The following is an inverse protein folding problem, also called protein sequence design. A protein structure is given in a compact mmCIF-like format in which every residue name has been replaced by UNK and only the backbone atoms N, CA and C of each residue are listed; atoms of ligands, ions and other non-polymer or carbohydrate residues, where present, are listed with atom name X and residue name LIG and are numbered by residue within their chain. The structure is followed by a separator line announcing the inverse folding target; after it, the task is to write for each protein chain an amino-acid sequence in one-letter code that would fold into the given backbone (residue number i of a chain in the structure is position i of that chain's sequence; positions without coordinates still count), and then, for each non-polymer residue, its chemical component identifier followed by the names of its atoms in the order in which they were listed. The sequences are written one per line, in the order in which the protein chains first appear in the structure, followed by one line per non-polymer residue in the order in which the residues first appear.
data_IF_397737269943
#
_entry.id   IF_397737269943
#
_cell.length_a   1.000
_cell.length_b   1.000
_cell.length_c   1.000
_cell.angle_alpha   90.00
_cell.angle_beta   90.00
_cell.angle_gamma   90.00
#
_symmetry.space_group_name_H-M   'P 1'
#
loop_
_entity.id
_entity.type
_entity.pdbx_description
1 polymer ?
#
# COMPACT_ATOMS: atom_id res chain seq x y z
N UNK A 1 50.52 36.72 40.63
CA UNK A 1 51.08 36.40 39.38
C UNK A 1 49.75 35.42 39.05
N UNK A 2 49.13 35.96 37.95
CA UNK A 2 47.11 35.88 38.41
C UNK A 2 47.35 34.80 36.68
N UNK A 3 46.97 33.57 36.81
CA UNK A 3 46.40 32.70 35.30
C UNK A 3 45.12 32.51 35.35
N UNK A 4 44.47 33.30 34.39
CA UNK A 4 43.32 33.10 34.06
C UNK A 4 43.24 32.12 32.95
N UNK A 5 42.47 31.37 33.45
CA UNK A 5 41.35 30.43 32.28
C UNK A 5 40.62 30.42 32.26
N UNK A 6 40.72 30.44 30.54
CA UNK A 6 39.70 30.82 29.70
C UNK A 6 39.03 29.36 29.75
N UNK A 7 37.81 28.72 29.93
CA UNK A 7 36.85 27.84 29.28
C UNK A 7 35.98 28.65 28.53
N UNK A 8 36.51 27.55 27.43
CA UNK A 8 35.83 27.30 25.56
C UNK A 8 34.88 26.46 25.98
N UNK A 9 33.37 27.04 25.61
CA UNK A 9 32.62 26.36 25.67
C UNK A 9 31.76 25.88 24.18
N UNK A 10 32.32 24.86 23.87
CA UNK A 10 31.80 24.51 22.25
C UNK A 10 30.53 24.21 22.01
N UNK A 11 29.53 25.29 21.43
CA UNK A 11 28.39 24.94 21.20
C UNK A 11 28.41 23.58 19.54
N UNK A 12 28.25 22.58 19.97
CA UNK A 12 27.81 21.92 19.17
C UNK A 12 26.28 22.21 18.87
N UNK A 13 26.20 22.44 17.38
CA UNK A 13 25.18 22.83 16.80
C UNK A 13 24.86 21.59 16.05
N UNK A 14 23.67 20.77 16.75
CA UNK A 14 23.21 19.44 16.05
C UNK A 14 22.23 20.09 15.01
N UNK A 15 22.89 20.45 13.79
CA UNK A 15 22.34 20.28 12.30
C UNK A 15 21.05 18.77 12.38
N UNK A 16 20.00 19.36 12.73
CA UNK A 16 18.82 17.88 12.41
C UNK A 16 18.99 18.08 10.77
N UNK A 17 18.97 16.97 10.10
CA UNK A 17 19.00 16.95 8.63
C UNK A 17 17.71 16.40 8.81
N UNK A 18 16.98 17.39 8.57
CA UNK A 18 15.15 17.35 7.96
C UNK A 18 15.55 16.94 6.51
N UNK A 19 14.33 15.54 6.40
CA UNK A 19 14.70 14.84 4.84
C UNK A 19 14.33 16.93 4.12
N UNK A 20 14.88 17.13 3.11
CA UNK A 20 14.67 17.81 2.44
C UNK A 20 13.86 17.00 1.39
N UNK A 21 11.90 17.56 1.50
CA UNK A 21 11.36 17.40 0.70
C UNK A 21 11.37 17.80 -0.66
N UNK A 22 11.54 17.38 -1.99
CA UNK A 22 11.85 18.29 -2.90
C UNK A 22 10.88 18.72 -3.32
N UNK A 23 10.81 20.22 -3.27
CA UNK A 23 9.36 20.97 -3.50
C UNK A 23 9.69 21.02 -5.08
N UNK A 24 7.94 21.34 -5.66
CA UNK A 24 7.63 21.38 -6.78
C UNK A 24 8.07 22.63 -7.41
N UNK A 25 8.86 23.01 -8.60
CA UNK A 25 8.87 24.17 -8.56
C UNK A 25 7.68 25.09 -9.15
N UNK A 26 7.96 26.58 -9.12
CA UNK A 26 6.92 27.59 -8.87
C UNK A 26 6.16 27.23 -10.30
N UNK A 27 6.99 27.20 -11.39
CA UNK A 27 6.49 27.22 -12.54
C UNK A 27 5.80 26.28 -12.90
N UNK A 28 5.07 25.47 -12.46
CA UNK A 28 5.00 24.12 -12.40
C UNK A 28 2.86 23.86 -11.83
N UNK A 29 2.10 23.92 -12.77
CA UNK A 29 0.84 23.33 -12.77
C UNK A 29 0.37 22.19 -12.43
N UNK A 30 -0.46 21.66 -11.18
CA UNK A 30 -0.92 20.35 -11.24
C UNK A 30 -2.31 20.39 -12.21
N UNK A 31 -2.33 19.08 -12.84
CA UNK A 31 -3.43 19.17 -13.68
C UNK A 31 -4.46 18.03 -13.62
N UNK A 32 -3.64 17.07 -13.03
CA UNK A 32 -4.69 15.43 -12.85
C UNK A 32 -3.60 14.96 -11.76
N UNK A 33 -4.91 13.99 -10.78
CA UNK A 33 -4.26 13.19 -9.70
C UNK A 33 -4.96 11.94 -9.71
N UNK A 34 -3.95 11.00 -9.46
CA UNK A 34 -4.73 9.63 -9.54
C UNK A 34 -4.08 8.83 -8.28
N UNK A 35 -5.11 8.39 -7.32
CA UNK A 35 -4.52 7.94 -5.93
C UNK A 35 -4.88 6.70 -6.34
N UNK A 36 -4.19 5.68 -6.35
CA UNK A 36 -4.61 4.16 -6.11
C UNK A 36 -4.32 4.24 -4.00
N UNK A 37 -5.21 3.78 -2.90
CA UNK A 37 -4.91 3.64 -1.90
C UNK A 37 -5.20 2.12 -1.54
N UNK A 38 -4.80 1.95 -0.57
CA UNK A 38 -5.28 0.42 0.08
C UNK A 38 -7.14 0.64 1.01
N UNK A 39 -7.41 -0.11 1.49
CA UNK A 39 -8.61 0.23 2.11
C UNK A 39 -8.32 0.16 3.80
N UNK A 40 -9.00 1.08 4.69
CA UNK A 40 -8.68 1.22 5.99
C UNK A 40 -8.51 0.36 6.63
N UNK A 41 -8.40 0.33 8.26
CA UNK A 41 -8.34 -0.67 8.98
C UNK A 41 -9.35 -1.55 9.15
N UNK A 42 -9.32 -2.48 9.42
CA UNK A 42 -10.23 -3.54 9.14
C UNK A 42 -10.05 -4.86 10.12
N UNK A 43 -11.33 -5.52 10.61
CA UNK A 43 -11.44 -6.78 11.06
C UNK A 43 -9.94 -7.97 10.29
N UNK A 44 -9.72 -8.66 10.70
CA UNK A 44 -8.75 -9.95 10.26
C UNK A 44 -9.56 -10.73 9.17
N UNK A 45 -9.27 -10.94 7.92
CA UNK A 45 -9.92 -11.92 6.61
C UNK A 45 -10.26 -12.73 7.21
N UNK A 46 -9.76 -13.71 7.86
CA UNK A 46 -9.95 -15.17 8.86
C UNK A 46 -9.49 -15.26 10.14
N UNK A 47 -9.75 -16.30 10.69
CA UNK A 47 -9.81 -17.19 11.72
C UNK A 47 -10.01 -18.23 11.16
N UNK A 48 -8.52 -19.36 11.75
CA UNK A 48 -8.12 -20.46 11.33
C UNK A 48 -8.01 -21.57 12.84
N UNK A 49 -8.08 -22.77 12.84
CA UNK A 49 -8.20 -23.56 13.70
C UNK A 49 -6.41 -23.40 13.79
N UNK A 50 -5.25 -23.57 13.38
CA UNK A 50 -3.62 -23.52 13.08
C UNK A 50 -3.80 -21.86 14.06
N UNK A 51 -4.23 -20.99 13.70
CA UNK A 51 -4.15 -19.97 14.42
C UNK A 51 -4.70 -19.76 16.06
N UNK A 52 -4.81 -20.75 16.73
CA UNK A 52 -5.38 -20.94 17.73
C UNK A 52 -4.24 -22.06 18.83
N UNK A 53 -3.74 -22.87 17.72
CA UNK A 53 -2.53 -23.81 18.21
C UNK A 53 -1.12 -23.74 18.09
N UNK A 54 -1.24 -22.11 17.30
CA UNK A 54 0.32 -21.50 17.33
C UNK A 54 0.45 -20.28 18.34
N UNK A 55 -0.42 -20.24 19.47
CA UNK A 55 -0.39 -19.54 20.61
C UNK A 55 -1.16 -20.15 21.70
N UNK A 56 -1.07 -19.59 23.01
CA UNK A 56 -1.37 -20.01 24.27
C UNK A 56 -2.79 -19.52 24.49
N UNK A 57 -2.50 -17.91 23.53
CA UNK A 57 -3.74 -17.21 24.38
C UNK A 57 -4.58 -16.92 23.13
N UNK A 58 -5.99 -16.86 23.61
CA UNK A 58 -7.20 -16.21 22.87
C UNK A 58 -6.87 -14.72 22.08
N UNK A 59 -7.14 -14.66 20.69
CA UNK A 59 -7.18 -14.16 20.12
C UNK A 59 -8.79 -12.85 20.32
N UNK A 60 -8.23 -11.52 20.38
CA UNK A 60 -9.15 -10.58 20.63
C UNK A 60 -10.52 -10.75 19.48
N UNK A 61 -11.67 -10.54 20.36
CA UNK A 61 -12.97 -9.98 19.89
C UNK A 61 -12.74 -8.68 18.23
N UNK A 62 -13.09 -8.53 17.33
CA UNK A 62 -13.70 -7.41 16.53
C UNK A 62 -14.86 -7.18 16.56
N UNK A 63 -15.13 -5.78 16.73
CA UNK A 63 -16.50 -4.94 16.68
C UNK A 63 -17.32 -5.34 15.47
N UNK A 64 -16.47 -5.48 14.39
CA UNK A 64 -17.10 -5.83 13.27
C UNK A 64 -17.10 -7.07 12.50
N UNK A 65 -17.61 -7.66 11.56
CA UNK A 65 -17.18 -9.06 10.93
C UNK A 65 -16.02 -9.20 9.95
N UNK A 66 -15.42 -10.38 10.13
CA UNK A 66 -14.16 -10.39 9.39
C UNK A 66 -14.29 -9.99 8.04
N UNK A 67 -13.07 -9.35 8.02
CA UNK A 67 -12.24 -8.52 6.51
C UNK A 67 -13.66 -7.32 6.80
N UNK A 68 -13.96 -6.91 7.26
CA UNK A 68 -14.88 -5.01 7.54
C UNK A 68 -13.40 -4.60 7.70
N UNK A 69 -14.05 -3.50 7.09
CA UNK A 69 -13.81 -1.85 7.68
C UNK A 69 -14.19 -1.41 8.95
N UNK A 70 -13.40 -1.17 9.95
CA UNK A 70 -13.94 -0.46 11.59
C UNK A 70 -14.20 1.08 11.12
N UNK A 71 -15.21 1.29 12.35
CA UNK A 71 -15.41 2.49 12.10
C UNK A 71 -13.97 3.98 12.09
N UNK A 72 -12.64 3.03 13.37
CA UNK A 72 -12.04 3.84 13.41
C UNK A 72 -11.17 3.96 11.68
N UNK A 73 -11.21 2.93 11.35
CA UNK A 73 -10.48 2.61 9.54
C UNK A 73 -11.26 3.47 9.01
N UNK A 74 -12.78 3.52 9.06
CA UNK A 74 -13.51 5.12 7.96
C UNK A 74 -12.87 6.46 8.73
N UNK A 75 -12.68 6.59 9.85
CA UNK A 75 -12.78 7.80 10.20
C UNK A 75 -11.18 8.17 9.94
N UNK A 76 -10.04 7.23 10.23
CA UNK A 76 -8.78 7.52 9.13
C UNK A 76 -8.72 7.57 7.75
N UNK A 77 -9.38 6.76 6.99
CA UNK A 77 -9.47 7.35 6.10
C UNK A 77 -10.32 8.86 5.37
N UNK A 78 -11.39 9.05 6.49
CA UNK A 78 -12.09 10.14 6.30
C UNK A 78 -10.89 11.42 6.33
N UNK A 79 -9.97 11.70 7.48
CA UNK A 79 -9.06 12.23 7.27
C UNK A 79 -7.81 12.29 6.26
N UNK A 80 -7.36 11.28 6.07
CA UNK A 80 -6.41 11.62 4.49
C UNK A 80 -7.84 11.77 3.42
N UNK A 81 -8.88 11.82 3.27
CA UNK A 81 -9.70 12.80 2.22
C UNK A 81 -9.52 14.14 2.63
N UNK A 82 -9.72 14.52 4.20
CA UNK A 82 -9.74 16.35 3.97
C UNK A 82 -8.20 16.67 3.76
N UNK A 83 -6.86 15.73 3.71
CA UNK A 83 -6.03 16.16 3.33
C UNK A 83 -5.95 16.81 1.82
N UNK A 84 -6.42 15.16 0.94
CA UNK A 84 -6.29 15.42 -0.44
C UNK A 84 -7.11 16.85 -0.89
N UNK A 85 -8.20 16.64 -0.08
CA UNK A 85 -9.00 17.73 -0.88
C UNK A 85 -8.14 19.24 -0.49
N UNK A 86 -7.73 19.49 0.41
CA UNK A 86 -6.72 20.43 1.11
C UNK A 86 -5.85 20.24 -0.32
N UNK A 87 -4.69 19.99 -0.55
CA UNK A 87 -3.61 19.58 -1.10
C UNK A 87 -4.37 20.11 -2.73
N UNK A 88 -5.36 20.15 -3.37
CA UNK A 88 -6.45 19.61 -4.86
C UNK A 88 -6.60 21.57 -4.81
N UNK A 89 -7.16 22.01 -3.44
CA UNK A 89 -7.09 23.26 -3.51
C UNK A 89 -5.91 24.44 -3.29
N UNK A 90 -5.65 23.92 -2.62
CA UNK A 90 -3.76 24.76 -2.86
C UNK A 90 -3.23 25.22 -3.89
N UNK A 91 -3.11 23.40 -4.43
CA UNK A 91 -2.75 23.68 -6.00
C UNK A 91 -3.32 24.24 -6.90
N UNK A 92 -4.77 24.72 -7.07
CA UNK A 92 -5.66 25.33 -7.74
C UNK A 92 -6.48 24.61 -8.84
N UNK A 93 -6.69 23.24 -8.25
CA UNK A 93 -7.48 21.86 -9.28
C UNK A 93 -8.74 22.06 -8.63
N UNK A 94 -8.71 22.27 -7.75
CA UNK A 94 -10.34 22.27 -7.33
C UNK A 94 -10.81 23.73 -6.37
N UNK A 95 -11.61 24.36 -6.20
CA UNK A 95 -12.02 25.57 -5.94
C UNK A 95 -12.85 25.11 -3.87
N UNK A 96 -11.89 26.44 -3.22
CA UNK A 96 -12.61 26.07 -2.35
C UNK A 96 -14.60 26.16 -1.89
N UNK A 97 -14.59 25.83 -1.02
CA UNK A 97 -16.62 25.64 -0.38
C UNK A 97 -17.56 25.43 -2.03
N UNK A 98 -16.96 24.67 -2.76
CA UNK A 98 -17.40 24.55 -3.83
C UNK A 98 -17.39 22.76 -4.44
N UNK A 99 -19.03 22.13 -3.94
CA UNK A 99 -19.20 20.77 -4.22
C UNK A 99 -18.36 20.14 -5.92
N UNK A 100 -17.29 19.28 -5.66
CA UNK A 100 -16.76 19.19 -7.32
C UNK A 100 -17.65 17.99 -7.88
N UNK A 101 -17.69 18.63 -9.33
CA UNK A 101 -18.39 18.10 -10.18
C UNK A 101 -18.24 16.14 -10.58
N UNK A 102 -18.77 15.19 -11.01
CA UNK A 102 -18.89 14.20 -11.27
C UNK A 102 -17.28 14.15 -12.65
N UNK A 103 -17.40 15.15 -13.30
CA UNK A 103 -16.70 15.63 -14.45
C UNK A 103 -15.10 15.45 -13.62
N UNK A 104 -14.78 15.96 -12.48
CA UNK A 104 -13.69 16.79 -11.92
C UNK A 104 -13.54 15.48 -10.32
N UNK A 105 -14.21 14.70 -9.97
CA UNK A 105 -13.75 14.06 -9.34
C UNK A 105 -14.80 12.77 -9.33
N UNK A 106 -13.59 11.58 -9.40
CA UNK A 106 -14.55 10.43 -9.78
C UNK A 106 -13.68 9.56 -8.53
N UNK A 107 -14.20 8.64 -7.73
CA UNK A 107 -14.23 7.43 -6.77
C UNK A 107 -14.27 6.13 -7.22
N UNK A 108 -13.69 5.30 -7.17
CA UNK A 108 -14.03 3.64 -7.99
C UNK A 108 -13.15 3.28 -6.86
N UNK A 109 -13.86 1.74 -6.60
CA UNK A 109 -13.41 0.77 -5.49
C UNK A 109 -13.88 -0.69 -5.83
N UNK A 110 -12.97 -1.75 -5.41
CA UNK A 110 -13.31 -3.27 -5.35
C UNK A 110 -14.47 -3.34 -4.72
N UNK A 111 -15.27 -4.37 -5.55
CA UNK A 111 -16.23 -5.18 -4.56
C UNK A 111 -16.25 -5.21 -3.12
N UNK A 112 -15.56 -5.70 -2.43
CA UNK A 112 -15.41 -5.86 -1.04
C UNK A 112 -16.15 -5.22 -0.36
N UNK A 113 -16.86 -5.02 0.90
CA UNK A 113 -17.29 -3.85 2.03
C UNK A 113 -16.70 -3.03 2.02
N UNK A 114 -14.99 -3.42 3.00
CA UNK A 114 -13.76 -2.67 3.30
C UNK A 114 -13.54 -1.43 1.97
N UNK A 115 -13.55 -1.98 0.74
CA UNK A 115 -13.17 -0.43 -0.26
C UNK A 115 -13.81 -0.18 -0.42
N UNK A 116 -15.13 -0.49 -0.58
CA UNK A 116 -16.43 0.35 -0.78
C UNK A 116 -16.66 1.31 0.18
N UNK A 117 -16.31 1.32 1.72
CA UNK A 117 -16.55 1.92 2.35
C UNK A 117 -15.36 3.08 2.73
N UNK A 118 -14.14 2.13 2.30
CA UNK A 118 -13.02 3.18 1.93
C UNK A 118 -13.42 4.45 1.19
N UNK A 119 -13.79 4.21 -0.07
CA UNK A 119 -14.38 5.16 -1.27
C UNK A 119 -15.66 5.68 -0.64
N UNK A 120 -16.44 5.53 0.46
CA UNK A 120 -17.16 6.38 1.27
C UNK A 120 -16.59 7.19 1.93
N UNK A 121 -15.99 6.80 3.06
CA UNK A 121 -14.66 7.02 3.90
C UNK A 121 -13.93 9.07 3.56
N UNK A 122 -13.40 8.33 2.09
CA UNK A 122 -12.66 8.87 1.11
C UNK A 122 -13.70 10.69 1.04
N UNK A 123 -14.81 10.31 0.14
CA UNK A 123 -15.45 11.05 -0.05
C UNK A 123 -16.34 11.97 1.01
N UNK A 124 -16.30 11.60 2.24
CA UNK A 124 -16.98 11.90 3.41
C UNK A 124 -16.00 13.05 3.70
N UNK A 125 -14.40 12.95 3.91
CA UNK A 125 -13.47 13.51 3.96
C UNK A 125 -13.46 15.24 2.91
N UNK A 126 -13.02 14.09 1.80
CA UNK A 126 -13.20 15.21 0.46
C UNK A 126 -13.77 16.18 0.09
N UNK A 127 -15.12 15.81 0.05
CA UNK A 127 -16.43 16.38 -0.32
C UNK A 127 -17.78 16.43 0.68
N UNK A 128 -17.18 16.58 1.80
CA UNK A 128 -18.41 16.53 2.65
C UNK A 128 -20.12 17.24 2.38
N UNK A 129 -21.18 16.78 2.50
CA UNK A 129 -21.99 17.29 2.25
C UNK A 129 -22.20 16.77 0.51
N UNK A 130 -21.85 16.51 -0.13
CA UNK A 130 -21.53 16.54 -1.87
C UNK A 130 -22.33 15.01 -2.18
N UNK A 131 -22.62 15.35 -3.32
CA UNK A 131 -23.86 14.35 -4.07
C UNK A 131 -22.51 13.24 -4.95
N UNK A 132 -21.36 13.66 -4.68
CA UNK A 132 -19.82 12.39 -4.99
C UNK A 132 -20.44 10.83 -5.06
N UNK A 133 -20.33 9.80 -5.88
CA UNK A 133 -20.54 8.65 -5.10
C UNK A 133 -19.27 7.59 -6.07
N UNK A 134 -19.27 6.47 -4.86
CA UNK A 134 -18.40 5.42 -4.99
C UNK A 134 -18.88 4.45 -6.17
N UNK A 135 -18.37 4.56 -7.39
CA UNK A 135 -18.11 3.21 -8.40
C UNK A 135 -17.79 2.33 -8.55
N UNK A 136 -18.49 0.98 -8.12
CA UNK A 136 -18.19 -0.54 -8.06
C UNK A 136 -18.53 -1.44 -9.00
N UNK A 137 -18.24 -2.21 -9.31
CA UNK A 137 -18.44 -3.34 -10.32
C UNK A 137 -20.23 -3.67 -9.29
N UNK A 138 -21.86 -3.51 -10.80
CA UNK A 138 -22.23 -4.06 -9.75
C UNK A 138 -22.51 -5.16 -9.57
N UNK A 139 -21.94 -6.53 -10.10
CA UNK A 139 -22.65 -7.61 -9.59
C UNK A 139 -21.21 -7.77 -8.18
N UNK A 140 -21.29 -6.97 -7.63
CA UNK A 140 -20.49 -7.31 -6.13
C UNK A 140 -20.40 -8.53 -5.29
N UNK A 141 -21.07 -9.76 -5.49
CA UNK A 141 -20.61 -10.92 -5.31
C UNK A 141 -19.42 -11.77 -6.21
N UNK A 142 -19.26 -10.99 -7.41
CA UNK A 142 -18.16 -11.07 -7.82
C UNK A 142 -16.85 -10.21 -7.93
N UNK A 143 -15.66 -10.75 -7.84
CA UNK A 143 -14.28 -9.84 -8.05
C UNK A 143 -14.23 -9.15 -9.28
N UNK A 144 -14.11 -8.41 -8.72
CA UNK A 144 -13.67 -7.45 -10.14
C UNK A 144 -12.37 -7.48 -10.83
N UNK A 145 -12.43 -7.46 -12.10
CA UNK A 145 -11.12 -7.71 -12.82
C UNK A 145 -10.27 -6.24 -12.64
N UNK A 146 -10.91 -5.30 -12.79
CA UNK A 146 -9.27 -4.47 -12.19
C UNK A 146 -8.87 -4.40 -11.16
N UNK A 147 -9.12 -5.16 -10.16
CA UNK A 147 -8.15 -5.26 -9.04
C UNK A 147 -8.06 -6.92 -8.73
N UNK A 148 -8.24 -7.88 -9.33
CA UNK A 148 -8.15 -9.51 -9.17
C UNK A 148 -8.21 -9.80 -10.60
N UNK A 149 -7.51 -9.46 -11.38
CA UNK A 149 -7.82 -9.73 -13.10
C UNK A 149 -7.15 -11.52 -13.29
N UNK A 150 -5.81 -11.65 -12.55
CA UNK A 150 -5.74 -13.34 -12.60
C UNK A 150 -7.36 -14.31 -11.79
N UNK A 151 -7.45 -13.61 -11.05
CA UNK A 151 -8.76 -14.85 -10.33
C UNK A 151 -10.11 -14.23 -11.41
N UNK A 152 -10.02 -13.73 -11.76
CA UNK A 152 -11.56 -13.53 -12.69
C UNK A 152 -10.99 -13.88 -14.30
N UNK A 153 -9.81 -14.33 -14.20
CA UNK A 153 -9.44 -15.31 -15.27
C UNK A 153 -9.32 -14.17 -16.85
N UNK A 154 -8.82 -13.11 -16.70
CA UNK A 154 -8.86 -12.03 -17.89
C UNK A 154 -7.65 -12.19 -17.78
N UNK A 155 -6.66 -12.25 -17.06
CA UNK A 155 -4.92 -12.56 -17.38
C UNK A 155 -4.65 -13.98 -16.67
N UNK A 156 -3.50 -14.39 -16.90
CA UNK A 156 -2.66 -15.83 -16.45
C UNK A 156 -1.37 -15.59 -15.97
N UNK A 157 -0.55 -16.39 -15.12
CA UNK A 157 0.36 -16.31 -14.65
C UNK A 157 1.43 -17.02 -15.89
N UNK A 158 2.97 -16.76 -17.08
CA UNK A 158 3.37 -17.81 -16.97
C UNK A 158 3.78 -18.51 -16.41
N UNK A 159 3.34 -20.20 -15.91
CA UNK A 159 4.47 -20.43 -14.55
C UNK A 159 5.63 -20.78 -14.87
N UNK A 160 6.02 -21.00 -15.95
CA UNK A 160 7.61 -21.48 -15.24
C UNK A 160 8.52 -19.90 -15.32
N UNK A 161 7.96 -19.04 -16.36
CA UNK A 161 8.88 -17.83 -16.09
C UNK A 161 8.73 -17.28 -14.76
N UNK A 162 7.38 -17.24 -14.37
CA UNK A 162 6.89 -16.61 -12.52
C UNK A 162 7.59 -17.81 -11.71
N UNK A 163 7.79 -18.79 -11.70
CA UNK A 163 8.31 -19.88 -11.06
C UNK A 163 10.18 -18.94 -10.56
N UNK A 164 10.28 -19.43 -11.80
CA UNK A 164 12.16 -18.71 -12.01
C UNK A 164 12.18 -17.38 -11.52
N UNK A 165 11.57 -16.53 -11.76
CA UNK A 165 11.51 -14.99 -11.65
C UNK A 165 11.72 -15.14 -10.06
N UNK A 166 10.36 -15.67 -9.40
CA UNK A 166 10.41 -15.96 -7.91
C UNK A 166 11.47 -16.77 -6.83
N UNK A 167 11.62 -17.64 -7.71
CA UNK A 167 13.15 -18.59 -6.81
C UNK A 167 14.07 -17.63 -7.23
N UNK A 168 14.38 -16.90 -8.28
CA UNK A 168 16.05 -15.49 -8.21
C UNK A 168 15.75 -14.66 -7.67
N UNK A 169 14.70 -14.02 -7.11
CA UNK A 169 14.47 -13.24 -6.16
C UNK A 169 14.73 -13.88 -4.87
N UNK A 170 14.28 -15.50 -4.43
CA UNK A 170 14.46 -16.01 -3.57
C UNK A 170 15.80 -16.65 -3.27
N UNK A 171 17.02 -15.80 -3.83
CA UNK A 171 18.34 -16.10 -4.25
C UNK A 171 18.14 -17.98 -4.16
N UNK A 172 17.26 -18.75 -4.99
CA UNK A 172 17.46 -20.23 -5.57
C UNK A 172 17.02 -20.96 -4.89
N UNK A 173 15.94 -20.88 -3.84
CA UNK A 173 15.41 -21.81 -2.55
C UNK A 173 14.40 -20.80 -1.54
N UNK A 174 13.41 -21.32 -1.14
CA UNK A 174 12.39 -20.85 -0.43
C UNK A 174 13.62 -21.01 0.82
N UNK A 175 14.13 -22.07 1.41
CA UNK A 175 14.75 -22.35 2.57
C UNK A 175 16.03 -20.75 2.92
N UNK A 176 16.72 -21.07 1.68
CA UNK A 176 17.41 -19.62 1.81
C UNK A 176 17.05 -18.59 2.30
N UNK A 177 16.10 -18.38 1.65
CA UNK A 177 15.60 -17.15 1.79
C UNK A 177 14.51 -17.08 3.32
N UNK A 178 14.33 -17.97 3.73
CA UNK A 178 14.00 -18.06 5.27
C UNK A 178 14.67 -18.09 6.14
N UNK A 179 15.94 -18.30 6.15
CA UNK A 179 17.06 -18.44 6.93
C UNK A 179 17.65 -16.87 7.30
N UNK A 180 17.43 -16.03 5.92
CA UNK A 180 17.41 -14.58 6.27
C UNK A 180 16.69 -13.78 7.56
N UNK A 181 15.42 -14.63 7.28
CA UNK A 181 14.71 -13.69 8.61
C UNK A 181 14.91 -14.40 9.68
N UNK A 182 15.46 -15.53 10.21
CA UNK A 182 15.62 -16.35 11.36
C UNK A 182 15.36 -15.65 12.47
N UNK A 183 15.75 -14.32 12.78
CA UNK A 183 15.65 -12.90 13.83
C UNK A 183 14.12 -12.44 13.91
N UNK A 184 13.67 -12.98 12.67
CA UNK A 184 12.07 -12.05 12.66
C UNK A 184 11.23 -13.00 12.93
N UNK A 185 11.32 -14.41 12.83
CA UNK A 185 10.65 -15.83 12.76
C UNK A 185 10.73 -15.86 14.54
N UNK A 186 12.23 -15.70 14.98
CA UNK A 186 12.20 -16.30 16.86
C UNK A 186 11.54 -14.94 17.19
N UNK A 187 11.32 -13.21 16.80
CA UNK A 187 10.66 -12.34 17.54
C UNK A 187 9.22 -12.53 17.70
N UNK A 188 8.57 -13.16 16.38
CA UNK A 188 6.98 -13.86 16.20
C UNK A 188 7.18 -14.89 17.16
N UNK A 189 7.87 -15.48 16.82
CA UNK A 189 7.49 -16.95 17.83
C UNK A 189 7.79 -16.40 19.59
N UNK A 190 8.59 -15.58 19.90
CA UNK A 190 8.59 -15.35 21.09
C UNK A 190 7.21 -14.09 21.57
N UNK A 191 6.55 -13.34 20.79
CA UNK A 191 5.41 -12.59 20.70
C UNK A 191 4.24 -13.28 21.00
N UNK A 192 4.29 -14.59 19.89
CA UNK A 192 3.43 -15.52 20.10
C UNK A 192 3.26 -16.53 21.21
N UNK A 193 4.51 -16.65 22.25
CA UNK A 193 4.85 -17.81 23.12
C UNK A 193 4.79 -19.31 22.53
N UNK A 194 5.27 -19.29 21.43
CA UNK A 194 5.07 -20.47 20.47
C UNK A 194 5.96 -21.66 20.70
N UNK A 195 6.66 -21.68 21.76
CA UNK A 195 7.43 -22.63 23.05
C UNK A 195 6.33 -23.67 23.58
N UNK A 196 4.73 -22.88 23.84
CA UNK A 196 4.12 -23.60 24.59
C UNK A 196 2.39 -23.24 24.10
N UNK A 197 2.57 -23.61 22.50
CA UNK A 197 1.45 -23.47 21.66
C UNK A 197 1.49 -24.90 21.52
N UNK A 198 0.25 -25.21 21.39
CA UNK A 198 -0.07 -27.16 20.91
C UNK A 198 0.37 -27.12 19.59
N UNK A 199 0.60 -26.75 18.80
CA UNK A 199 1.53 -26.77 17.46
C UNK A 199 2.76 -26.89 18.11
N UNK A 200 3.08 -26.39 18.92
CA UNK A 200 5.19 -26.78 19.12
C UNK A 200 4.78 -28.42 20.14
N UNK A 201 4.00 -28.55 21.45
CA UNK A 201 4.22 -29.78 21.81
C UNK A 201 3.70 -31.09 21.09
N UNK A 202 3.38 -30.43 19.95
CA UNK A 202 2.91 -31.79 18.82
C UNK A 202 3.95 -32.34 17.74
N UNK A 203 4.99 -31.13 17.83
CA UNK A 203 6.61 -31.39 16.99
C UNK A 203 7.24 -32.32 17.55
N UNK A 204 7.04 -33.34 17.34
CA UNK A 204 8.22 -34.76 18.38
C UNK A 204 9.37 -34.04 18.42
N UNK A 205 10.23 -33.30 18.34
CA UNK A 205 11.47 -32.24 18.28
C UNK A 205 11.76 -31.43 19.63
N UNK A 206 12.97 -31.11 19.99
CA UNK A 206 13.23 -30.44 21.25
C UNK A 206 13.82 -29.33 20.45
N UNK A 207 13.34 -28.03 20.52
CA UNK A 207 13.42 -26.89 19.79
C UNK A 207 12.45 -26.11 18.73
N UNK A 208 11.57 -26.97 18.91
CA UNK A 208 10.45 -26.38 18.20
C UNK A 208 10.36 -25.04 17.63
N UNK A 209 10.93 -24.70 16.01
CA UNK A 209 10.46 -23.40 15.75
C UNK A 209 9.24 -23.57 14.47
N UNK A 210 9.09 -21.64 14.26
CA UNK A 210 7.66 -22.15 13.05
C UNK A 210 7.82 -22.58 11.83
N UNK A 211 9.51 -21.90 10.92
CA UNK A 211 9.56 -22.70 10.09
C UNK A 211 9.74 -24.32 10.32
N UNK A 212 10.43 -25.00 11.34
CA UNK A 212 10.69 -26.29 11.23
C UNK A 212 9.51 -27.08 11.36
N UNK A 213 8.31 -26.38 12.05
CA UNK A 213 7.38 -26.96 12.15
C UNK A 213 6.38 -26.81 11.00
N UNK A 214 6.30 -25.74 10.17
CA UNK A 214 5.34 -25.36 9.37
C UNK A 214 5.93 -25.22 8.31
N UNK A 215 6.98 -26.11 7.11
CA UNK A 215 7.63 -26.17 6.48
C UNK A 215 6.86 -25.53 5.24
N UNK A 216 7.29 -24.15 4.72
CA UNK A 216 6.64 -23.31 3.63
C UNK A 216 7.16 -23.80 2.36
N UNK A 217 6.12 -23.53 1.37
CA UNK A 217 5.97 -24.03 -0.07
C UNK A 217 5.74 -23.42 -0.83
N UNK A 218 6.36 -22.96 -2.28
CA UNK A 218 6.21 -22.23 -3.24
C UNK A 218 5.22 -22.75 -4.38
N UNK A 219 3.66 -22.48 -4.38
CA UNK A 219 3.30 -23.31 -5.34
C UNK A 219 2.63 -21.90 -6.28
N UNK A 220 2.81 -22.27 -7.80
CA UNK A 220 2.77 -21.56 -8.74
C UNK A 220 1.87 -22.21 -9.91
N UNK A 221 0.83 -21.64 -10.12
CA UNK A 221 0.00 -22.17 -11.14
C UNK A 221 -0.46 -21.04 -11.89
N UNK A 222 -0.93 -21.11 -13.02
CA UNK A 222 -1.89 -20.12 -14.36
C UNK A 222 -2.46 -19.12 -13.31
N UNK A 223 -3.29 -19.67 -12.31
CA UNK A 223 -4.01 -18.71 -11.62
C UNK A 223 -3.91 -18.36 -9.81
N UNK A 224 -2.79 -19.17 -9.67
CA UNK A 224 -2.31 -19.18 -8.69
C UNK A 224 -0.90 -18.65 -7.79
N UNK A 225 -0.14 -17.56 -7.23
CA UNK A 225 1.21 -17.86 -6.96
C UNK A 225 1.04 -17.62 -5.42
N UNK A 226 1.04 -18.35 -4.67
CA UNK A 226 1.39 -18.61 -3.34
C UNK A 226 2.22 -19.35 -2.35
N UNK A 227 2.83 -18.75 -1.31
CA UNK A 227 3.79 -19.47 -0.33
C UNK A 227 2.81 -19.90 0.98
N UNK A 228 2.82 -21.20 1.52
CA UNK A 228 1.92 -22.08 2.63
C UNK A 228 3.01 -21.78 3.51
N UNK A 229 2.92 -22.35 4.78
CA UNK A 229 3.14 -22.67 5.74
C UNK A 229 3.77 -21.79 6.86
N UNK A 230 5.22 -21.15 7.38
CA UNK A 230 5.72 -20.39 8.29
C UNK A 230 5.06 -18.76 7.75
N UNK A 231 5.96 -18.74 6.23
CA UNK A 231 5.42 -17.71 5.33
C UNK A 231 4.52 -17.07 5.46
N UNK A 232 3.26 -17.78 5.16
CA UNK A 232 1.88 -17.28 4.94
C UNK A 232 1.14 -17.26 5.93
N UNK A 233 2.16 -17.75 7.58
CA UNK A 233 0.84 -17.28 8.41
C UNK A 233 1.62 -16.52 9.52
N UNK A 234 2.71 -15.79 9.33
CA UNK A 234 3.57 -15.07 9.47
C UNK A 234 3.13 -13.64 9.04
N UNK A 235 2.91 -13.85 7.69
CA UNK A 235 2.77 -12.54 7.24
C UNK A 235 1.40 -12.07 7.45
N UNK A 236 0.34 -12.63 7.53
CA UNK A 236 -1.03 -12.94 8.01
C UNK A 236 -0.94 -12.10 9.77
N UNK A 237 -0.20 -13.04 10.60
CA UNK A 237 -0.39 -12.98 12.05
C UNK A 237 -0.10 -11.44 12.18
N UNK A 238 1.44 -11.15 11.45
CA UNK A 238 2.09 -9.98 11.92
C UNK A 238 1.30 -8.81 11.02
N UNK A 239 0.95 -8.55 10.37
CA UNK A 239 -0.54 -7.80 9.38
C UNK A 239 -1.73 -8.04 10.89
N UNK A 240 -2.41 -8.79 11.11
CA UNK A 240 -3.67 -8.62 12.01
C UNK A 240 -2.79 -8.25 13.67
N UNK A 241 -1.48 -7.99 14.02
CA UNK A 241 -0.89 -7.22 14.82
C UNK A 241 -1.06 -5.64 14.78
N UNK A 242 -0.58 -5.31 13.75
CA UNK A 242 -0.44 -3.78 13.03
C UNK A 242 -1.79 -3.87 12.75
N UNK A 243 -2.89 -4.27 12.54
CA UNK A 243 -4.46 -3.84 12.03
C UNK A 243 -4.61 -3.39 14.25
N UNK A 244 -4.40 -4.49 14.84
CA UNK A 244 -4.90 -3.94 16.50
C UNK A 244 -4.41 -3.26 16.63
N UNK A 245 -3.05 -2.67 16.63
CA UNK A 245 -2.48 -1.49 16.56
C UNK A 245 -2.83 -0.41 15.80
N UNK A 246 -2.74 -0.09 15.15
CA UNK A 246 -4.07 0.77 14.26
C UNK A 246 -5.40 1.01 14.45
N UNK A 247 -5.92 -0.09 15.08
CA UNK A 247 -7.24 -0.12 15.80
C UNK A 247 -7.35 0.68 17.22
N UNK A 248 -6.11 0.83 17.74
CA UNK A 248 -6.09 1.63 18.91
C UNK A 248 -6.10 0.25 19.96
N UNK A 249 -6.03 -0.86 20.10
CA UNK A 249 -6.67 -1.82 20.92
C UNK A 249 -6.14 -1.63 22.05
N UNK A 250 -6.44 -2.17 23.02
CA UNK A 250 -5.33 -1.81 24.72
C UNK A 250 -4.65 -3.01 24.60
N UNK A 251 -4.21 -4.41 23.96
CA UNK A 251 -3.68 -5.32 24.76
C UNK A 251 -3.17 -5.98 23.03
N UNK A 252 -2.11 -4.73 22.16
CA UNK A 252 -1.75 -5.74 20.81
C UNK A 252 -1.12 -6.66 21.06
N UNK A 253 -0.80 -7.98 20.55
CA UNK A 253 -0.42 -9.09 20.60
C UNK A 253 -0.14 -9.60 21.63
N UNK A 254 -1.41 -9.33 22.93
CA UNK A 254 -1.36 -9.52 24.15
C UNK A 254 -0.44 -8.59 24.99
N UNK A 255 0.01 -7.59 24.56
CA UNK A 255 0.81 -6.61 25.51
C UNK A 255 2.40 -7.32 25.41
N UNK A 256 2.52 -7.85 24.05
CA UNK A 256 4.08 -8.65 23.63
C UNK A 256 4.98 -7.78 22.79
N UNK A 257 4.49 -6.64 22.42
CA UNK A 257 5.31 -5.82 21.36
C UNK A 257 5.79 -4.39 21.82
N UNK A 258 7.00 -4.66 21.73
CA UNK A 258 7.60 -3.27 23.34
C UNK A 258 8.82 -2.17 22.04
N UNK A 259 8.14 -1.86 21.13
CA UNK A 259 8.77 -0.88 20.48
C UNK A 259 9.13 -1.12 18.97
N UNK A 260 9.52 0.05 18.24
CA UNK A 260 9.79 0.17 17.31
C UNK A 260 10.80 -1.21 16.62
N UNK A 261 11.82 -1.52 17.04
CA UNK A 261 12.87 -2.76 16.46
C UNK A 261 12.24 -3.97 16.58
N UNK A 262 10.74 -4.18 17.34
CA UNK A 262 9.89 -5.50 17.19
C UNK A 262 9.30 -5.19 15.91
N UNK A 263 8.73 -4.00 16.33
CA UNK A 263 7.69 -3.77 15.27
C UNK A 263 8.01 -4.18 13.43
N UNK A 264 9.18 -3.38 13.02
CA UNK A 264 10.11 -3.79 12.28
C UNK A 264 11.23 -5.10 12.15
N UNK A 265 10.66 -6.09 13.21
CA UNK A 265 10.89 -7.30 12.60
C UNK A 265 9.98 -8.37 12.49
N UNK A 266 9.01 -7.84 12.86
CA UNK A 266 7.94 -8.60 13.13
C UNK A 266 6.97 -8.02 11.20
N UNK A 267 7.12 -7.29 10.96
CA UNK A 267 6.29 -6.26 9.66
C UNK A 267 7.54 -7.26 8.64
N UNK A 268 8.74 -6.66 8.67
CA UNK A 268 9.68 -7.52 7.96
C UNK A 268 9.27 -8.77 7.26
N UNK A 269 8.58 -9.97 7.74
CA UNK A 269 8.11 -10.65 7.44
C UNK A 269 6.25 -10.92 6.17
N UNK A 270 5.84 -9.86 6.79
CA UNK A 270 5.11 -9.62 5.84
C UNK A 270 5.36 -9.07 4.58
N UNK A 271 6.74 -7.40 4.71
CA UNK A 271 6.91 -6.95 3.81
C UNK A 271 7.73 -8.23 2.58
N UNK A 272 8.89 -8.94 3.39
CA UNK A 272 9.18 -9.82 2.36
C UNK A 272 8.24 -10.89 1.87
N UNK A 273 7.02 -11.65 2.50
CA UNK A 273 6.44 -12.21 1.58
C UNK A 273 5.69 -11.25 0.29
N UNK A 274 5.71 -10.06 0.57
CA UNK A 274 4.76 -9.38 -0.27
C UNK A 274 6.09 -8.63 -1.37
N UNK A 275 7.14 -8.81 -1.13
CA UNK A 275 7.91 -8.48 -2.36
C UNK A 275 8.05 -9.93 -3.00
N UNK A 276 8.34 -11.00 -2.76
CA UNK A 276 8.89 -11.94 -3.32
C UNK A 276 7.22 -12.13 -4.22
N UNK A 277 5.76 -12.36 -3.58
CA UNK A 277 5.02 -12.67 -3.80
C UNK A 277 3.58 -11.51 -5.16
N UNK A 278 3.98 -10.43 -4.89
CA UNK A 278 4.05 -9.44 -5.18
C UNK A 278 4.47 -8.26 -5.95
N UNK A 279 5.66 -8.25 -5.81
CA UNK A 279 6.52 -7.45 -6.33
C UNK A 279 7.43 -8.17 -6.95
N UNK A 280 7.62 -9.34 -7.73
CA UNK A 280 8.69 -9.71 -8.77
C UNK A 280 7.57 -9.54 -9.82
N UNK A 281 8.78 -8.60 -11.12
CA UNK A 281 8.18 -8.23 -12.19
C UNK A 281 6.74 -9.06 -12.60
N UNK A 282 6.92 -10.70 -13.02
CA UNK A 282 6.10 -11.55 -13.71
C UNK A 282 4.95 -11.71 -12.87
N UNK A 283 4.95 -11.55 -11.71
CA UNK A 283 3.52 -11.72 -11.00
C UNK A 283 3.25 -10.40 -10.79
N UNK A 284 3.66 -9.03 -11.03
CA UNK A 284 3.32 -7.51 -10.36
C UNK A 284 2.51 -7.30 -12.08
N UNK A 285 2.98 -7.87 -13.04
CA UNK A 285 2.13 -7.15 -14.52
C UNK A 285 1.43 -7.69 -14.58
N UNK A 286 1.25 -9.08 -14.63
CA UNK A 286 0.08 -10.22 -14.72
C UNK A 286 -1.21 -9.60 -13.82
N UNK A 287 -0.87 -8.96 -12.33
CA UNK A 287 -2.13 -8.42 -11.68
C UNK A 287 -2.29 -6.93 -12.17
N UNK A 288 -1.06 -6.09 -12.08
CA UNK A 288 -1.67 -4.72 -12.28
C UNK A 288 -1.97 -4.36 -13.84
N UNK A 289 -1.96 -4.90 -14.65
CA UNK A 289 -1.83 -4.27 -16.38
C UNK A 289 -3.27 -3.33 -16.20
N UNK A 290 -4.11 -3.85 -15.49
CA UNK A 290 -5.58 -2.90 -15.60
C UNK A 290 -5.61 -1.88 -14.99
N UNK A 291 -4.95 -1.89 -13.65
CA UNK A 291 -4.82 -0.36 -12.96
C UNK A 291 -4.21 0.28 -13.97
N UNK A 292 -3.20 -0.17 -14.23
CA UNK A 292 -1.73 0.26 -15.27
C UNK A 292 -2.41 0.98 -16.48
N UNK A 293 -3.30 0.54 -17.11
CA UNK A 293 -4.48 1.30 -18.02
C UNK A 293 -5.24 1.91 -17.72
N UNK A 294 -6.01 1.89 -16.73
CA UNK A 294 -6.76 3.03 -15.91
C UNK A 294 -6.20 4.17 -15.60
N UNK A 295 -4.78 3.80 -14.64
CA UNK A 295 -4.08 4.86 -14.42
C UNK A 295 -3.46 5.86 -15.45
N UNK A 296 -2.99 5.30 -16.72
CA UNK A 296 -2.64 5.88 -17.62
C UNK A 296 -3.61 6.60 -18.22
N UNK A 297 -4.86 5.67 -18.75
CA UNK A 297 -6.50 6.86 -19.48
C UNK A 297 -6.04 8.20 -18.48
N UNK A 298 -6.21 7.74 -17.04
CA UNK A 298 -6.87 8.58 -16.22
C UNK A 298 -5.87 10.19 -16.25
N UNK A 299 -4.21 9.78 -16.65
CA UNK A 299 -3.33 10.66 -16.48
C UNK A 299 -3.75 11.64 -18.01
N UNK A 300 -3.71 10.61 -19.39
CA UNK A 300 -3.88 11.34 -20.65
C UNK A 300 -4.81 11.69 -21.35
N UNK A 301 -6.22 11.04 -20.86
CA UNK A 301 -7.19 10.99 -21.87
C UNK A 301 -7.42 12.12 -22.07
N UNK A 302 -8.26 12.26 -23.70
CA UNK A 302 -9.02 13.78 -23.65
C UNK A 302 -10.22 13.65 -23.61
N UNK A 303 -11.17 12.96 -23.28
CA UNK A 303 -12.49 13.04 -22.56
C UNK A 303 -13.06 12.07 -23.47
N UNK A 304 -12.65 11.37 -24.22
CA UNK A 304 -13.51 11.19 -25.14
C UNK A 304 -14.25 10.01 -25.32
N UNK A 305 -13.71 9.08 -24.02
CA UNK A 305 -14.56 7.63 -23.72
C UNK A 305 -14.89 7.63 -22.19
N UNK A 306 -16.25 6.73 -22.21
CA UNK A 306 -16.78 6.73 -20.69
C UNK A 306 -16.31 5.48 -20.45
N UNK A 307 -15.55 4.92 -19.12
CA UNK A 307 -15.26 3.31 -19.11
C UNK A 307 -16.24 2.39 -18.45
N UNK A 308 -16.28 1.17 -17.78
CA UNK A 308 -17.27 0.67 -17.76
C UNK A 308 -17.52 0.85 -16.56
N UNK A 309 -17.20 1.76 -15.30
CA UNK A 309 -17.71 2.31 -14.35
C UNK A 309 -18.92 3.30 -14.63
N UNK A 310 -19.20 4.00 -15.86
CA UNK A 310 -20.08 5.22 -16.25
C UNK A 310 -19.18 6.77 -16.13
N UNK A 311 -17.47 6.49 -15.78
CA UNK A 311 -16.98 7.47 -15.57
C UNK A 311 -16.92 8.29 -17.00
N UNK A 312 -16.70 9.64 -17.49
CA UNK A 312 -15.44 9.62 -18.41
C UNK A 312 -14.58 10.02 -17.91
N UNK A 313 -13.12 9.74 -18.57
CA UNK A 313 -11.66 10.47 -18.52
C UNK A 313 -11.24 11.22 -19.38
N UNK A 314 -11.00 12.61 -18.85
CA UNK A 314 -10.13 12.70 -17.76
C UNK A 314 -10.96 13.23 -16.77
N UNK A 315 -10.20 12.80 -15.24
CA UNK A 315 -11.20 13.93 -14.44
C UNK A 315 -9.69 14.36 -13.52
N UNK A 316 -9.99 15.85 -12.81
CA UNK A 316 -8.99 16.06 -12.27
C UNK A 316 -8.60 15.26 -11.22
N UNK A 317 -9.31 14.08 -10.39
CA UNK A 317 -8.92 13.70 -9.27
C UNK A 317 -9.89 12.50 -9.55
N UNK A 318 -8.72 11.07 -9.74
CA UNK A 318 -9.38 10.01 -9.61
C UNK A 318 -9.07 8.89 -8.60
N UNK A 319 -9.80 8.43 -7.27
CA UNK A 319 -9.51 8.15 -6.10
C UNK A 319 -10.07 6.22 -6.67
N UNK A 320 -8.98 5.52 -6.43
CA UNK A 320 -9.26 4.16 -6.05
C UNK A 320 -9.26 3.38 -5.33
N UNK A 321 -10.07 2.80 -4.52
CA UNK A 321 -10.23 2.62 -3.27
C UNK A 321 -9.77 0.44 -3.29
N UNK A 322 -8.57 0.13 -3.26
CA UNK A 322 -8.22 -1.16 -3.31
C UNK A 322 -7.29 -2.04 -2.14
N UNK A 323 -6.44 -2.59 -2.64
CA UNK A 323 -5.80 -3.51 -1.58
C UNK A 323 -4.09 -3.27 -1.54
N UNK A 324 -3.56 -3.63 -0.42
CA UNK A 324 -2.44 -3.84 -0.30
C UNK A 324 -1.29 -4.50 -1.39
N UNK A 325 -2.12 -5.27 -2.05
CA UNK A 325 -1.64 -6.22 -3.38
C UNK A 325 -1.67 -5.16 -4.45
N UNK A 326 -2.47 -4.35 -4.19
CA UNK A 326 -2.28 -3.77 -5.46
C UNK A 326 -1.37 -2.53 -5.68
N UNK A 327 -1.24 -2.34 -4.39
CA UNK A 327 -0.02 -1.31 -4.16
C UNK A 327 1.31 -1.74 -4.25
N UNK A 328 1.17 -2.97 -4.11
CA UNK A 328 2.68 -3.74 -4.03
C UNK A 328 3.14 -4.13 -5.66
N UNK A 329 1.86 -4.91 -6.11
CA UNK A 329 1.87 -5.23 -7.63
C UNK A 329 2.57 -3.54 -8.46
N UNK A 330 1.62 -2.14 -8.31
CA UNK A 330 2.43 -1.09 -9.05
C UNK A 330 3.41 -1.01 -8.38
N UNK A 331 4.36 -1.36 -7.30
CA UNK A 331 5.56 -1.29 -6.91
C UNK A 331 6.83 -2.28 -7.46
N UNK A 332 6.03 -3.16 -7.85
CA UNK A 332 7.03 -4.29 -8.41
C UNK A 332 6.77 -3.80 -10.02
N UNK A 333 5.72 -3.30 -10.70
CA UNK A 333 5.64 -3.01 -12.01
C UNK A 333 6.49 -1.83 -12.51
N UNK A 334 6.54 -0.94 -11.76
CA UNK A 334 7.73 0.28 -11.52
C UNK A 334 9.25 0.50 -10.93
N UNK A 335 9.30 -0.86 -10.36
CA UNK A 335 10.81 -1.30 -9.97
C UNK A 335 10.88 0.33 -8.63
N UNK A 336 9.33 0.23 -8.15
CA UNK A 336 9.48 1.80 -6.85
C UNK A 336 10.00 0.73 -5.31
N UNK A 337 10.95 1.31 -4.96
CA UNK A 337 11.38 1.02 -3.44
C UNK A 337 11.28 1.84 -2.58
N UNK A 338 10.87 1.67 -1.42
CA UNK A 338 10.35 2.77 -0.46
C UNK A 338 10.43 2.34 1.09
N UNK A 339 11.07 3.03 1.96
CA UNK A 339 10.94 2.81 3.22
C UNK A 339 9.80 3.50 4.10
N UNK A 340 9.00 3.67 4.67
CA UNK A 340 8.27 4.59 5.67
C UNK A 340 8.48 4.83 7.04
N UNK A 341 8.96 6.33 7.11
CA UNK A 341 9.29 6.75 8.62
C UNK A 341 7.93 6.53 9.50
N UNK A 342 8.62 5.42 10.89
CA UNK A 342 7.32 5.72 11.57
C UNK A 342 5.96 4.31 11.45
N UNK A 343 6.39 3.74 10.43
CA UNK A 343 5.43 2.77 9.34
C UNK A 343 6.18 1.85 9.13
N UNK A 344 6.13 0.62 9.85
CA UNK A 344 6.64 -0.41 9.59
C UNK A 344 5.91 -1.30 8.62
N UNK A 345 5.13 -0.79 7.76
CA UNK A 345 4.52 -2.00 6.67
C UNK A 345 4.52 -0.81 5.49
N UNK A 346 5.15 -1.94 4.52
CA UNK A 346 5.22 -0.86 3.21
C UNK A 346 4.31 -0.43 2.31
N UNK A 347 2.74 -1.26 2.82
CA UNK A 347 1.28 -0.76 2.55
C UNK A 347 0.59 -0.72 3.43
N UNK A 348 0.52 0.07 4.18
CA UNK A 348 -0.27 -0.02 5.56
C UNK A 348 -1.79 0.74 5.26
N UNK A 349 -2.98 0.01 6.05
CA UNK A 349 -4.05 0.34 5.87
C UNK A 349 -4.36 2.24 5.54
N UNK A 350 -4.88 2.32 3.82
CA UNK A 350 -5.19 3.84 4.29
C UNK A 350 -3.93 4.17 3.44
N UNK A 351 -3.12 3.84 3.12
CA UNK A 351 -1.94 4.45 2.57
C UNK A 351 -2.32 4.78 0.90
N UNK A 352 -1.70 5.33 0.56
CA UNK A 352 -2.03 5.87 -1.02
C UNK A 352 -0.64 6.00 -1.66
N UNK A 353 -0.48 5.71 -2.84
CA UNK A 353 0.10 5.68 -3.90
C UNK A 353 -0.50 6.90 -4.98
N UNK A 354 0.32 7.79 -5.28
CA UNK A 354 0.00 9.33 -5.79
C UNK A 354 0.82 9.45 -7.24
N UNK A 355 -0.40 9.57 -8.31
CA UNK A 355 0.39 10.21 -9.41
C UNK A 355 -0.32 11.39 -10.23
N UNK A 356 1.09 12.65 -9.73
CA UNK A 356 0.68 13.32 -9.85
C UNK A 356 1.24 13.99 -11.37
N UNK A 357 -0.20 14.57 -12.60
CA UNK A 357 0.49 15.35 -13.90
C UNK A 357 0.67 16.73 -13.63
N UNK A 358 1.88 17.21 -13.82
CA UNK A 358 2.35 18.61 -13.73
C UNK A 358 2.59 19.38 -15.19
N UNK A 359 2.06 20.28 -15.30
CA UNK A 359 2.26 20.67 -16.76
C UNK A 359 3.40 21.94 -16.12
N UNK A 360 4.72 22.40 -17.22
CA UNK A 360 5.92 23.76 -16.71
C UNK A 360 5.12 24.78 -17.59
N UNK A 361 4.95 25.69 -16.94
CA UNK A 361 4.11 26.83 -18.03
C UNK A 361 5.05 27.39 -18.56
N UNK A 362 6.40 27.07 -18.54
CA UNK A 362 7.20 27.88 -19.61
C UNK A 362 7.27 27.41 -20.42
N UNK A 363 7.08 25.95 -20.90
CA UNK A 363 7.81 25.33 -22.22
C UNK A 363 6.22 24.22 -22.79
N UNK A 364 5.34 24.50 -21.47
CA UNK A 364 3.77 23.59 -21.86
C UNK A 364 4.09 21.91 -21.98
N UNK A 365 5.16 21.69 -21.09
CA UNK A 365 5.73 20.12 -21.01
C UNK A 365 5.04 19.88 -19.89
N UNK A 366 5.05 18.15 -20.04
CA UNK A 366 4.13 17.46 -19.46
C UNK A 366 5.20 16.47 -18.42
N UNK A 367 4.74 16.31 -17.05
CA UNK A 367 5.91 15.85 -16.40
C UNK A 367 4.65 14.69 -15.12
N UNK A 368 5.14 13.66 -14.51
CA UNK A 368 4.57 12.72 -13.83
C UNK A 368 5.55 13.11 -12.69
N UNK A 369 4.51 13.37 -11.23
CA UNK A 369 5.24 13.08 -10.02
C UNK A 369 5.21 11.83 -9.25
N UNK A 370 5.75 10.98 -8.71
CA UNK A 370 4.93 9.79 -8.21
C UNK A 370 5.32 10.00 -6.51
N UNK A 371 4.00 9.61 -5.71
CA UNK A 371 4.50 9.82 -4.45
C UNK A 371 4.00 8.79 -3.55
N UNK A 372 4.23 8.28 -1.92
CA UNK A 372 3.52 7.53 -1.15
C UNK A 372 3.16 8.65 -0.01
N UNK A 373 1.75 8.42 -0.02
CA UNK A 373 0.97 9.16 1.53
C UNK A 373 0.47 8.38 2.53
N UNK A 374 0.98 8.43 3.34
CA UNK A 374 0.61 7.49 4.57
C UNK A 374 0.21 8.35 6.22
N UNK A 375 0.09 7.54 6.94
CA UNK A 375 -0.55 7.87 8.67
C UNK A 375 0.89 7.06 9.03
N UNK A 376 1.56 7.30 10.10
CA UNK A 376 2.88 6.66 10.60
C UNK A 376 1.81 5.43 11.61
N UNK A 377 2.36 4.61 12.06
CA UNK A 377 1.60 3.64 13.12
C UNK A 377 1.03 4.55 14.21
N UNK A 378 1.88 5.04 15.09
CA UNK A 378 1.83 6.00 16.17
C UNK A 378 0.29 7.16 15.83
N UNK A 379 0.51 8.01 14.76
CA UNK A 379 -1.14 8.81 14.52
C UNK A 379 -1.74 7.75 13.90
N UNK A 380 -1.83 6.70 13.53
CA UNK A 380 -3.14 5.52 13.38
C UNK A 380 -3.77 5.39 15.07
N UNK A 381 -2.62 4.98 15.87
CA UNK A 381 -3.04 4.54 17.34
C UNK A 381 -3.66 5.76 18.02
N UNK A 382 -3.32 6.93 17.67
CA UNK A 382 -3.62 7.76 18.45
C UNK A 382 -4.68 8.74 17.99
N UNK A 383 -5.23 8.62 16.78
CA UNK A 383 -5.86 9.02 16.14
C UNK A 383 -6.47 10.41 16.95
N UNK A 384 -5.68 11.43 15.96
CA UNK A 384 -6.06 12.64 16.22
C UNK A 384 -6.45 13.59 14.55
N UNK A 385 -7.30 14.42 14.86
CA UNK A 385 -7.28 15.15 13.38
C UNK A 385 -6.37 15.62 12.83
N UNK A 386 -5.95 15.97 11.81
CA UNK A 386 -5.03 16.57 11.01
C UNK A 386 -4.74 17.97 11.64
N UNK A 387 -3.24 18.67 11.48
CA UNK A 387 -3.26 19.71 11.94
C UNK A 387 -2.00 20.24 11.51
N UNK A 388 -1.76 21.24 11.27
CA UNK A 388 -0.52 21.94 10.22
C UNK A 388 0.81 21.34 11.35
N UNK A 389 0.75 20.92 12.38
CA UNK A 389 1.89 20.34 12.93
C UNK A 389 1.88 19.05 13.07
N UNK A 390 0.87 18.34 12.24
CA UNK A 390 0.44 16.98 12.53
C UNK A 390 -0.17 15.67 11.03
N UNK A 391 0.25 16.29 10.00
CA UNK A 391 -0.40 16.09 8.25
C UNK A 391 0.49 14.45 8.55
N UNK A 392 -0.43 14.24 7.61
CA UNK A 392 0.49 12.66 7.02
C UNK A 392 2.15 12.62 5.96
N UNK A 393 2.89 11.88 6.17
CA UNK A 393 3.79 12.16 5.41
C UNK A 393 3.45 11.59 4.09
N UNK A 394 4.27 12.44 3.30
CA UNK A 394 4.50 12.27 2.25
C UNK A 394 6.08 11.56 1.87
N UNK A 395 6.36 10.89 0.58
CA UNK A 395 7.52 10.66 0.48
C UNK A 395 7.73 10.78 -1.06
N UNK A 396 8.48 11.35 -1.91
CA UNK A 396 8.21 11.20 -3.74
C UNK A 396 9.16 9.83 -3.95
N UNK A 397 8.96 9.55 -4.63
CA UNK A 397 9.35 8.11 -5.38
C UNK A 397 9.49 8.70 -6.89
N UNK A 398 10.95 8.26 -7.06
CA UNK A 398 11.16 8.61 -8.92
C UNK A 398 11.80 7.09 -9.24
N UNK A 399 11.01 6.98 -10.87
CA UNK A 399 11.68 6.08 -11.35
C UNK A 399 12.91 5.80 -11.44
N UNK A 400 13.28 4.89 -11.59
CA UNK A 400 14.87 4.60 -11.81
C UNK A 400 15.19 4.66 -13.25
N UNK A 401 14.45 4.77 -14.02
CA UNK A 401 14.38 5.57 -15.65
C UNK A 401 14.36 6.66 -15.69
N UNK A 402 13.88 7.60 -14.74
CA UNK A 402 13.36 8.71 -14.91
C UNK A 402 14.72 9.72 -13.88
N UNK A 403 15.83 8.70 -12.92
CA UNK A 403 16.62 9.61 -12.40
C UNK A 403 17.56 10.31 -12.26
N UNK A 404 18.30 10.31 -13.57
CA UNK A 404 19.00 11.31 -14.30
C UNK A 404 18.46 12.66 -15.28
N UNK A 405 17.09 12.45 -15.25
CA UNK A 405 16.37 13.39 -15.95
C UNK A 405 15.67 14.79 -15.20
N UNK A 406 15.59 14.25 -13.93
CA UNK A 406 15.08 15.89 -13.28
C UNK A 406 15.59 15.51 -11.71
N UNK A 407 16.56 16.84 -11.26
CA UNK A 407 16.23 16.90 -9.95
C UNK A 407 15.02 16.53 -9.17
N UNK A 408 13.68 16.90 -9.04
CA UNK A 408 12.63 16.95 -8.36
C UNK A 408 12.00 15.73 -8.11
N UNK A 409 12.95 14.58 -8.80
CA UNK A 409 12.06 13.41 -9.18
C UNK A 409 10.71 12.84 -10.05
N UNK A 410 10.46 13.91 -10.80
CA UNK A 410 9.86 13.77 -12.02
C UNK A 410 9.87 13.07 -13.29
N UNK A 411 9.01 12.32 -13.94
CA UNK A 411 9.38 12.05 -15.15
C UNK A 411 8.53 11.78 -16.45
N UNK A 412 9.46 13.17 -17.21
CA UNK A 412 8.25 13.61 -19.01
C UNK A 412 7.59 12.11 -18.86
N UNK A 413 6.03 12.93 -18.72
CA UNK A 413 4.73 12.25 -19.24
C UNK A 413 5.31 11.11 -20.36
N UNK A 414 5.89 11.54 -21.75
CA UNK A 414 5.89 10.83 -22.68
C UNK A 414 6.77 8.94 -22.09
N UNK A 415 7.60 9.66 -20.95
CA UNK A 415 8.90 8.37 -20.72
C UNK A 415 7.93 7.74 -19.92
N UNK A 416 7.06 8.18 -18.93
CA UNK A 416 6.43 7.52 -18.41
C UNK A 416 5.45 6.10 -19.32
N UNK A 417 4.63 6.98 -19.95
CA UNK A 417 3.25 6.26 -20.90
C UNK A 417 4.21 4.97 -21.73
N UNK A 418 6.02 5.23 -21.77
CA UNK A 418 6.83 4.25 -22.62
C UNK A 418 7.07 3.53 -21.57
N UNK A 419 7.27 3.39 -20.12
CA UNK A 419 7.12 2.88 -18.87
C UNK A 419 6.05 1.54 -19.12
N UNK A 420 4.78 2.35 -19.11
CA UNK A 420 3.57 1.40 -18.80
C UNK A 420 3.07 0.83 -19.86
N UNK A 421 3.09 1.01 -21.08
CA UNK A 421 3.32 0.46 -22.81
C UNK A 421 4.17 -0.63 -22.92
N UNK A 422 5.68 -0.70 -21.49
CA UNK A 422 6.27 -2.08 -21.80
C UNK A 422 5.88 -3.05 -20.39
N UNK A 423 5.15 -2.03 -19.33
CA UNK A 423 5.22 -3.29 -18.24
C UNK A 423 4.04 -3.70 -19.15
N UNK A 424 2.76 -3.39 -19.16
CA UNK A 424 1.44 -4.35 -19.28
C UNK A 424 1.79 -5.08 -20.36
N UNK A 425 0.54 -5.73 -20.17
CA UNK A 425 0.29 -7.81 -20.54
C UNK A 425 -0.65 -7.15 -21.65
N UNK A 426 -0.76 -7.21 -22.77
CA UNK A 426 -1.83 -6.61 -23.93
C UNK A 426 -2.97 -7.75 -24.07
N UNK A 427 -3.06 -8.87 -23.45
CA UNK A 427 -3.47 -10.13 -23.37
C UNK A 427 -4.85 -9.80 -21.73
N UNK A 428 -3.89 -9.05 -21.17
CA UNK A 428 -4.57 -8.73 -19.65
C UNK A 428 -5.39 -8.02 -19.00
N UNK A 429 -5.67 -6.57 -20.64
CA UNK A 429 -6.13 -5.62 -20.47
C UNK A 429 -7.76 -5.78 -20.38
N UNK A 430 -8.79 -5.29 -19.37
CA UNK A 430 -10.07 -5.24 -19.33
C UNK A 430 -9.98 -4.68 -20.57
N UNK A 431 -11.06 -5.12 -21.61
CA UNK A 431 -11.62 -4.48 -22.48
C UNK A 431 -12.61 -3.61 -22.35
N UNK A 432 -13.15 -2.43 -22.43
CA UNK A 432 -14.54 -2.05 -22.45
C UNK A 432 -15.22 -2.25 -23.21
N UNK A 433 -15.57 -3.64 -23.26
CA UNK A 433 -16.61 -4.42 -23.99
C UNK A 433 -17.10 -6.03 -22.96
N UNK A 434 -17.03 -5.84 -21.59
CA UNK A 434 -17.61 -7.29 -20.73
C UNK A 434 -18.74 -7.01 -20.84
N UNK A 435 -19.90 -5.93 -21.71
CA UNK A 435 -21.15 -5.77 -21.67
C UNK A 435 -21.43 -6.23 -23.02
N UNK A 436 -21.14 -7.65 -23.44
CA UNK A 436 -21.70 -8.33 -24.67
C UNK A 436 -22.00 -10.04 -24.38
#
# INVERSE_FOLDING_TARGET
MNTLLFRLIMFIFMFGSFPLQAEVPDDMKLERVVIVSRHGVRAPTKFTPLMQEITPYHWPQWDVPLGWLTARGGELVTEMGRYQQKVLIDNGVLESNVCPSPEQVAVIADTDQRTRKTGEAFLAGFAPGCKNKVHYQKDHDKKDPLFNPVKMGVCAFNVQKTQEAILTRAEGNIERYTQRYDSAFRTLEQVLNFSRSAACRSASQSGCTLPGTLPSELRVSADTVALSGAWSLSSMLTEIFLLQEAQGMPEVAWGRIHGEKEWTALLSLHNAQFDLLQRTPEVARSRATPLLDLISEALVSDGSTENHYGIKLPVSLLFIAGHDTNLANLSGVFDLNWSLPGQPDNTPPGGELVFERWTRVSDNTDWIQISFVYQTLQQMREFKPFSSSSLPNKIVLTLPSCQDKNPEGMCPLKHFIDIVQTARIPQCAVMADVNR
#
